data_IF_947856254928
#
_entry.id   IF_947856254928
#
_cell.length_a   1.000
_cell.length_b   1.000
_cell.length_c   1.000
_cell.angle_alpha   90.00
_cell.angle_beta   90.00
_cell.angle_gamma   90.00
#
_symmetry.space_group_name_H-M   'P 1'
#
loop_
_entity.id
_entity.type
_entity.pdbx_description
1 polymer ?
#
# COMPACT_ATOMS: atom_id res chain seq x y z
N UNK A 1 4.38 1.94 -42.53
CA UNK A 1 2.37 1.43 -41.99
C UNK A 1 3.24 1.12 -39.93
N UNK A 2 3.82 2.05 -39.65
CA UNK A 2 3.64 2.27 -37.57
C UNK A 2 3.65 3.39 -37.57
N UNK A 3 2.37 4.02 -37.10
CA UNK A 3 1.78 5.06 -36.41
C UNK A 3 2.40 4.80 -34.74
N UNK A 4 2.81 5.89 -34.65
CA UNK A 4 2.81 6.90 -32.88
C UNK A 4 2.15 6.32 -31.80
N UNK A 5 2.66 5.72 -31.12
CA UNK A 5 2.29 6.06 -29.95
C UNK A 5 3.98 6.58 -28.80
N UNK A 6 3.59 7.56 -28.50
CA UNK A 6 5.14 8.23 -27.78
C UNK A 6 3.87 8.97 -26.62
N UNK A 7 3.63 8.61 -25.82
CA UNK A 7 2.53 9.11 -24.81
C UNK A 7 3.46 10.17 -24.07
N UNK A 8 3.47 11.39 -24.34
CA UNK A 8 3.36 12.68 -23.96
C UNK A 8 4.24 12.69 -22.45
N UNK A 9 5.03 13.17 -22.66
CA UNK A 9 6.22 13.67 -21.95
C UNK A 9 5.16 15.41 -21.53
N UNK A 10 4.56 15.30 -20.58
CA UNK A 10 3.68 16.67 -20.08
C UNK A 10 2.77 16.16 -18.40
N UNK A 11 4.34 16.38 -17.76
CA UNK A 11 4.43 16.49 -16.37
C UNK A 11 5.15 17.29 -15.66
N UNK A 12 4.85 19.11 -15.58
CA UNK A 12 5.74 19.73 -14.27
C UNK A 12 6.85 19.35 -14.28
N UNK A 13 7.51 20.17 -15.34
CA UNK A 13 9.02 20.32 -14.85
C UNK A 13 9.00 21.80 -13.61
N UNK A 14 9.02 21.49 -12.64
CA UNK A 14 9.33 22.10 -11.77
C UNK A 14 10.64 22.43 -11.77
N UNK A 15 11.02 23.42 -12.02
CA UNK A 15 11.93 24.49 -12.01
C UNK A 15 12.86 23.91 -10.78
N UNK A 16 13.27 22.81 -10.47
CA UNK A 16 14.76 22.64 -8.99
C UNK A 16 15.73 23.75 -9.55
N UNK A 17 15.51 24.57 -8.97
CA UNK A 17 16.89 25.85 -8.50
C UNK A 17 17.43 24.88 -7.72
N UNK A 18 18.36 24.24 -8.36
CA UNK A 18 19.60 23.74 -8.02
C UNK A 18 20.43 24.72 -7.85
N UNK A 19 21.15 24.91 -6.61
CA UNK A 19 22.08 25.43 -6.75
C UNK A 19 23.57 24.91 -7.42
N UNK A 20 24.82 25.78 -7.47
CA UNK A 20 25.48 26.04 -8.91
C UNK A 20 26.19 24.10 -8.15
N UNK A 21 26.30 24.61 -7.02
CA UNK A 21 26.66 23.52 -6.37
C UNK A 21 26.19 21.63 -6.30
N UNK A 22 24.66 21.91 -6.39
CA UNK A 22 24.25 21.08 -6.41
C UNK A 22 24.25 20.35 -7.80
N UNK A 23 24.49 20.92 -8.79
CA UNK A 23 24.52 20.72 -10.30
C UNK A 23 26.40 20.18 -10.28
N UNK A 24 27.63 20.77 -9.87
CA UNK A 24 28.36 20.14 -9.91
C UNK A 24 28.77 18.86 -9.10
N UNK A 25 27.79 18.96 -7.66
CA UNK A 25 27.68 17.18 -6.87
C UNK A 25 27.31 16.34 -7.81
N UNK A 26 26.15 16.58 -8.66
CA UNK A 26 25.63 15.65 -9.51
C UNK A 26 26.97 15.34 -10.36
N UNK A 27 27.50 16.44 -11.19
CA UNK A 27 28.08 16.23 -12.44
C UNK A 27 29.36 14.96 -11.61
N UNK A 28 29.80 15.27 -10.40
CA UNK A 28 30.79 15.11 -10.00
C UNK A 28 30.94 13.12 -9.28
N UNK A 29 29.56 12.83 -9.18
CA UNK A 29 28.77 12.05 -9.34
C UNK A 29 28.89 11.20 -10.05
N UNK A 30 28.68 11.81 -11.38
CA UNK A 30 28.48 11.22 -12.77
C UNK A 30 29.56 10.82 -13.33
N UNK A 31 30.86 11.69 -12.85
CA UNK A 31 32.31 11.75 -13.47
C UNK A 31 33.10 10.60 -12.57
N UNK A 32 32.71 10.23 -11.26
CA UNK A 32 33.10 9.27 -10.12
C UNK A 32 32.44 7.77 -11.22
N UNK A 33 31.03 7.69 -11.57
CA UNK A 33 30.45 6.31 -12.29
C UNK A 33 30.96 6.34 -13.40
N UNK A 34 31.41 7.07 -14.38
CA UNK A 34 32.15 7.31 -15.88
C UNK A 34 33.64 6.53 -15.47
N UNK A 35 34.42 6.93 -14.24
CA UNK A 35 35.62 6.97 -14.18
C UNK A 35 36.03 5.32 -13.75
N UNK A 36 34.93 4.72 -12.96
CA UNK A 36 34.92 3.25 -12.85
C UNK A 36 35.06 2.31 -13.87
N UNK A 37 36.22 1.04 -13.29
CA UNK A 37 36.09 0.47 -14.91
C UNK A 37 34.95 -0.52 -15.01
N UNK A 38 34.04 0.24 -16.64
CA UNK A 38 33.07 -0.64 -16.65
C UNK A 38 33.42 -1.82 -16.96
N UNK A 39 32.56 -3.32 -16.33
CA UNK A 39 32.85 -4.33 -16.85
C UNK A 39 31.81 -4.71 -17.65
N UNK A 40 32.56 -4.76 -19.07
CA UNK A 40 31.28 -5.32 -20.24
C UNK A 40 31.66 -6.60 -19.84
N UNK A 41 30.32 -7.36 -19.74
CA UNK A 41 30.48 -8.63 -19.88
C UNK A 41 30.16 -9.03 -21.20
N UNK A 42 30.88 -10.30 -21.47
CA UNK A 42 29.38 -10.97 -23.06
C UNK A 42 28.50 -11.18 -22.49
N UNK A 43 27.31 -11.36 -23.68
CA UNK A 43 26.15 -11.27 -23.53
C UNK A 43 25.91 -13.33 -23.32
N UNK A 44 26.91 -13.83 -23.68
CA UNK A 44 27.01 -15.28 -23.51
C UNK A 44 27.06 -15.61 -22.04
N UNK A 45 28.26 -15.12 -21.47
CA UNK A 45 28.72 -14.83 -20.35
C UNK A 45 27.27 -14.40 -19.06
N UNK A 46 26.60 -13.42 -19.30
CA UNK A 46 25.46 -12.72 -18.89
C UNK A 46 24.41 -13.93 -18.38
N UNK A 47 23.92 -14.61 -19.95
CA UNK A 47 23.24 -15.41 -19.94
C UNK A 47 23.55 -16.65 -18.66
N UNK A 48 24.55 -17.32 -18.67
CA UNK A 48 24.87 -18.09 -18.66
C UNK A 48 25.00 -18.07 -17.08
N UNK A 49 25.16 -16.92 -16.33
CA UNK A 49 24.98 -16.22 -14.80
C UNK A 49 23.73 -16.47 -14.56
N UNK A 50 22.84 -15.96 -15.32
CA UNK A 50 21.69 -15.77 -15.35
C UNK A 50 20.83 -16.91 -15.06
N UNK A 51 20.81 -18.15 -16.12
CA UNK A 51 20.68 -19.73 -15.85
C UNK A 51 21.09 -20.15 -14.92
N UNK A 52 22.28 -19.85 -14.61
CA UNK A 52 23.01 -20.28 -13.09
C UNK A 52 22.49 -19.64 -11.49
N UNK A 53 21.99 -18.45 -11.61
CA UNK A 53 20.80 -17.81 -10.32
C UNK A 53 19.75 -18.28 -10.46
N UNK A 54 19.36 -18.53 -12.18
CA UNK A 54 17.37 -19.67 -12.05
C UNK A 54 17.91 -20.72 -11.38
N UNK A 55 19.04 -21.76 -11.73
CA UNK A 55 19.58 -23.08 -11.03
C UNK A 55 19.22 -22.83 -9.83
N UNK A 56 20.19 -21.81 -9.16
CA UNK A 56 20.24 -21.95 -7.54
C UNK A 56 18.99 -21.24 -6.73
N UNK A 57 18.17 -20.70 -7.56
CA UNK A 57 16.67 -20.53 -6.94
C UNK A 57 15.58 -21.78 -7.01
N UNK A 58 16.04 -22.62 -8.38
CA UNK A 58 14.90 -23.82 -8.56
C UNK A 58 15.55 -24.59 -6.73
N UNK A 59 17.32 -24.77 -6.60
CA UNK A 59 17.06 -25.37 -5.43
C UNK A 59 17.10 -24.71 -3.98
N UNK A 60 16.60 -23.58 -3.79
CA UNK A 60 16.58 -22.61 -2.56
C UNK A 60 16.26 -20.95 -3.02
N UNK A 61 15.99 -20.41 -1.75
CA UNK A 61 15.82 -19.16 -1.98
C UNK A 61 16.74 -18.00 -2.37
N UNK A 62 17.36 -17.33 -3.40
CA UNK A 62 17.96 -16.14 -3.49
C UNK A 62 17.50 -14.61 -3.67
N UNK A 63 18.21 -14.04 -2.92
CA UNK A 63 18.05 -12.43 -2.61
C UNK A 63 18.81 -11.95 -3.50
N UNK A 64 18.46 -10.75 -4.22
CA UNK A 64 19.43 -9.99 -5.41
C UNK A 64 19.17 -8.77 -4.15
N UNK A 65 19.98 -8.54 -4.34
CA UNK A 65 21.22 -7.35 -3.93
C UNK A 65 21.46 -6.12 -4.65
N UNK A 66 21.26 -5.33 -4.56
CA UNK A 66 21.84 -3.98 -5.22
C UNK A 66 22.70 -2.80 -4.69
N UNK A 67 24.10 -2.81 -4.65
CA UNK A 67 24.93 -1.74 -3.12
C UNK A 67 24.58 -2.41 -1.83
N UNK A 68 24.55 -3.88 -1.63
CA UNK A 68 24.68 -4.61 -0.35
C UNK A 68 23.20 -4.35 0.13
N UNK A 69 22.15 -3.79 -0.29
CA UNK A 69 20.91 -3.53 -0.07
C UNK A 69 20.02 -4.66 -0.94
N UNK A 70 18.92 -5.59 -0.27
CA UNK A 70 18.16 -6.19 -0.67
C UNK A 70 16.79 -5.74 -1.64
N UNK A 71 17.15 -6.39 -3.07
CA UNK A 71 16.10 -5.37 -4.12
C UNK A 71 15.04 -6.22 -4.27
N UNK A 72 15.13 -7.92 -4.20
CA UNK A 72 14.13 -8.43 -5.07
C UNK A 72 14.84 -9.75 -4.92
N UNK A 73 13.49 -11.09 -4.30
CA UNK A 73 14.00 -11.98 -3.79
C UNK A 73 13.23 -13.05 -5.20
N UNK A 74 14.12 -13.96 -5.20
CA UNK A 74 13.78 -15.02 -5.89
C UNK A 74 13.60 -16.27 -5.56
N UNK A 75 12.36 -16.89 -5.50
CA UNK A 75 11.65 -17.77 -4.49
C UNK A 75 11.31 -19.22 -5.23
N UNK A 76 10.83 -20.31 -5.02
CA UNK A 76 10.55 -21.50 -6.15
C UNK A 76 9.37 -21.17 -5.78
N UNK A 77 8.72 -21.71 -6.77
CA UNK A 77 7.23 -21.21 -7.12
C UNK A 77 5.77 -21.92 -6.18
N UNK A 78 6.35 -23.15 -5.55
CA UNK A 78 6.00 -24.08 -4.50
C UNK A 78 5.56 -23.24 -3.10
N UNK A 79 6.94 -22.51 -3.00
CA UNK A 79 7.56 -21.93 -2.03
C UNK A 79 6.36 -20.57 -1.87
N UNK A 80 6.05 -20.36 -2.72
CA UNK A 80 5.39 -18.83 -2.68
C UNK A 80 3.96 -19.43 -2.32
N UNK A 81 3.54 -20.10 -3.27
CA UNK A 81 2.08 -20.62 -2.68
C UNK A 81 1.68 -21.08 -1.41
N UNK A 82 2.64 -21.99 -0.76
CA UNK A 82 2.53 -22.46 0.03
C UNK A 82 2.50 -21.00 1.06
N UNK A 83 3.31 -20.07 1.00
CA UNK A 83 3.26 -18.89 1.77
C UNK A 83 1.87 -18.40 1.85
N UNK A 84 1.42 -18.22 0.28
CA UNK A 84 0.26 -17.77 0.61
C UNK A 84 -0.82 -18.41 0.82
N UNK A 85 -0.92 -19.60 0.75
CA UNK A 85 -1.97 -20.38 2.25
C UNK A 85 -1.99 -20.35 3.28
N UNK A 86 -0.77 -20.24 3.82
CA UNK A 86 -0.60 -20.24 5.43
C UNK A 86 -0.83 -18.97 5.94
N UNK A 87 -0.83 -17.76 4.94
CA UNK A 87 -1.34 -16.28 5.21
C UNK A 87 -2.82 -16.19 5.23
N UNK A 88 -2.97 -17.07 3.83
CA UNK A 88 -5.15 -16.73 4.29
C UNK A 88 -5.26 -17.52 5.51
N UNK A 89 -4.85 -18.87 5.03
CA UNK A 89 -5.29 -19.34 7.13
C UNK A 89 -5.32 -18.86 8.12
N UNK A 90 -3.98 -17.96 8.71
CA UNK A 90 -4.37 -17.07 9.73
C UNK A 90 -4.88 -15.92 9.94
N UNK A 91 -5.46 -15.47 8.25
CA UNK A 91 -6.54 -14.27 8.49
C UNK A 91 -7.61 -14.70 8.57
N UNK A 92 -8.16 -16.01 7.68
CA UNK A 92 -9.41 -16.73 8.17
C UNK A 92 -9.54 -17.10 9.42
N UNK A 93 -8.30 -17.71 9.59
CA UNK A 93 -8.64 -17.92 11.73
C UNK A 93 -8.96 -16.40 12.33
N UNK A 94 -8.15 -15.25 12.45
CA UNK A 94 -8.38 -14.37 13.01
C UNK A 94 -9.53 -13.74 12.29
N UNK A 95 -10.20 -13.67 11.14
CA UNK A 95 -11.86 -13.07 11.16
C UNK A 95 -12.52 -14.10 11.72
N UNK A 96 -12.13 -15.26 11.90
CA UNK A 96 -13.21 -16.09 12.92
C UNK A 96 -13.12 -15.55 14.14
N UNK A 97 -12.21 -15.93 14.89
CA UNK A 97 -11.96 -15.33 16.21
C UNK A 97 -12.18 -14.03 16.62
N UNK A 98 -12.37 -13.06 15.29
CA UNK A 98 -12.74 -11.56 15.72
C UNK A 98 -14.21 -11.68 15.96
N UNK A 99 -15.04 -12.80 14.50
CA UNK A 99 -16.14 -12.77 14.62
C UNK A 99 -17.00 -13.18 16.26
N UNK A 100 -16.29 -14.86 16.31
CA UNK A 100 -16.40 -15.23 17.84
C UNK A 100 -16.62 -14.34 19.10
N UNK A 101 -15.26 -13.20 18.66
CA UNK A 101 -15.17 -11.89 19.87
C UNK A 101 -16.41 -11.25 19.90
N UNK A 102 -16.90 -10.93 18.78
CA UNK A 102 -18.14 -10.12 18.61
C UNK A 102 -19.42 -10.54 18.48
N UNK A 103 -20.01 -11.36 17.92
CA UNK A 103 -20.99 -12.17 18.36
C UNK A 103 -21.02 -12.50 19.88
N UNK A 104 -20.28 -12.87 20.90
CA UNK A 104 -19.89 -12.93 22.46
C UNK A 104 -20.41 -11.27 23.15
N UNK A 105 -19.77 -10.53 22.27
CA UNK A 105 -20.02 -9.39 23.25
C UNK A 105 -21.33 -8.86 22.56
N UNK A 106 -21.96 -9.34 21.17
CA UNK A 106 -23.45 -8.71 20.74
C UNK A 106 -24.59 -9.93 22.05
N UNK A 107 -23.94 -10.92 22.36
CA UNK A 107 -24.69 -11.71 22.85
C UNK A 107 -24.72 -10.90 24.60
N UNK A 108 -23.77 -10.23 24.62
CA UNK A 108 -23.58 -9.74 26.17
C UNK A 108 -24.22 -8.84 26.37
N UNK A 109 -24.36 -8.10 25.28
CA UNK A 109 -25.12 -6.84 25.68
C UNK A 109 -26.47 -7.33 25.22
N UNK A 110 -26.94 -8.38 24.44
CA UNK A 110 -28.19 -8.31 24.33
C UNK A 110 -29.08 -8.82 26.12
N UNK A 111 -27.68 -9.52 26.60
CA UNK A 111 -28.07 -9.36 28.07
C UNK A 111 -28.41 -8.97 29.04
N UNK A 112 -27.67 -7.77 29.08
CA UNK A 112 -27.81 -6.07 29.49
C UNK A 112 -28.51 -5.19 29.04
N UNK A 113 -29.15 -5.44 27.90
CA UNK A 113 -30.15 -4.64 28.07
C UNK A 113 -31.85 -4.64 28.39
N UNK A 114 -32.40 -3.90 29.33
CA UNK A 114 -33.32 -4.68 29.95
C UNK A 114 -34.41 -4.39 28.97
N UNK A 115 -35.84 -5.07 29.03
CA UNK A 115 -36.32 -5.03 27.29
C UNK A 115 -37.46 -3.98 27.64
N UNK A 116 -37.02 -3.24 27.41
CA UNK A 116 -37.55 -1.38 27.05
C UNK A 116 -39.13 -1.54 26.11
N UNK A 117 -40.11 -1.29 26.08
CA UNK A 117 -41.50 -1.32 25.53
C UNK A 117 -40.92 -0.69 23.89
N UNK A 118 -42.65 -1.07 23.80
CA UNK A 118 -41.98 -0.59 22.07
C UNK A 118 -42.01 1.10 22.08
N UNK A 119 -42.91 1.20 23.24
CA UNK A 119 -43.49 2.69 22.84
C UNK A 119 -42.56 3.50 23.60
N UNK A 120 -41.62 3.40 24.53
CA UNK A 120 -40.08 3.88 25.02
C UNK A 120 -39.01 3.91 23.92
N UNK A 121 -39.34 3.07 22.97
CA UNK A 121 -38.24 2.80 21.91
C UNK A 121 -38.96 4.54 20.73
N UNK A 122 -40.05 4.11 20.50
CA UNK A 122 -40.84 4.90 19.32
C UNK A 122 -40.55 6.42 20.01
N UNK A 123 -40.69 7.13 21.09
CA UNK A 123 -40.33 8.34 22.35
C UNK A 123 -38.87 8.55 22.09
N UNK A 124 -38.25 7.49 22.32
CA UNK A 124 -36.67 7.77 22.12
C UNK A 124 -37.12 8.39 20.23
N UNK A 125 -36.45 7.23 19.79
CA UNK A 125 -36.47 7.66 17.90
C UNK A 125 -37.11 9.02 17.63
N UNK A 126 -38.42 9.46 18.38
CA UNK A 126 -38.85 10.43 17.98
C UNK A 126 -38.10 11.62 18.39
N UNK A 127 -37.52 11.72 19.90
CA UNK A 127 -37.08 12.75 20.53
C UNK A 127 -35.43 12.78 19.75
N UNK A 128 -34.90 11.51 19.17
CA UNK A 128 -33.31 11.74 18.54
C UNK A 128 -34.00 12.56 16.88
N UNK A 129 -34.79 12.41 16.33
CA UNK A 129 -35.36 12.95 14.99
C UNK A 129 -35.63 14.33 15.18
N UNK A 130 -36.41 15.00 16.44
CA UNK A 130 -36.35 16.17 17.02
C UNK A 130 -35.38 16.90 16.44
N UNK A 131 -34.21 16.24 17.56
CA UNK A 131 -32.95 16.75 17.86
C UNK A 131 -32.28 17.28 16.70
N UNK A 132 -32.16 16.19 16.05
CA UNK A 132 -31.16 16.07 14.81
C UNK A 132 -31.92 17.44 13.79
N UNK A 133 -32.96 17.65 13.61
CA UNK A 133 -33.97 18.61 13.10
C UNK A 133 -33.54 19.89 13.56
N UNK A 134 -33.55 20.15 14.64
CA UNK A 134 -33.35 21.03 15.79
C UNK A 134 -31.38 21.63 15.78
N UNK A 135 -30.63 20.95 15.17
CA UNK A 135 -28.89 21.02 15.05
C UNK A 135 -28.85 21.58 13.43
N UNK A 136 -30.14 21.23 12.77
CA UNK A 136 -29.20 21.48 11.20
C UNK A 136 -30.26 22.76 10.32
N UNK A 137 -31.36 23.05 11.63
CA UNK A 137 -32.30 24.65 11.80
C UNK A 137 -31.09 25.84 12.05
N UNK A 138 -30.17 25.68 12.69
CA UNK A 138 -29.58 26.94 13.30
C UNK A 138 -28.15 27.28 12.57
N UNK A 139 -27.80 26.67 11.44
CA UNK A 139 -27.26 27.36 10.20
C UNK A 139 -27.23 28.50 9.22
N UNK A 140 -28.26 29.34 9.56
CA UNK A 140 -28.90 29.67 8.60
C UNK A 140 -29.08 31.59 9.09
N UNK A 141 -27.61 32.17 9.54
CA UNK A 141 -27.44 33.50 9.95
C UNK A 141 -27.10 33.72 8.81
N UNK A 142 -28.11 34.76 8.07
CA UNK A 142 -27.33 35.58 6.95
C UNK A 142 -26.45 36.52 7.25
N UNK A 143 -24.86 36.46 6.45
CA UNK A 143 -24.10 37.62 7.07
C UNK A 143 -24.90 38.80 5.50
N UNK A 144 -25.24 39.62 6.80
CA UNK A 144 -25.26 41.40 6.14
C UNK A 144 -24.54 41.92 6.04
N UNK A 145 -23.51 42.07 4.83
CA UNK A 145 -22.22 43.46 4.58
C UNK A 145 -22.71 43.56 3.59
N UNK A 146 -23.25 44.99 3.49
CA UNK A 146 -23.19 46.11 3.83
C UNK A 146 -21.75 46.52 2.78
#
# INVERSE_FOLDING_TARGET
MYAHLYNTVGGDMKQNLTTTDDKAAALLRVASYLGRPQKFMAVADARAEMRRTLELAAKGSVVLTTHGEPEAAVVPFTTLEDMRRALLHLLVEEMGSSFARSQKRARSQRADVPASSEEELEALVGEAVKKARRRNGKSSRKVSRG
#
